data_IF_877617131430
#
_entry.id   IF_877617131430
#
_cell.length_a   1.000
_cell.length_b   1.000
_cell.length_c   1.000
_cell.angle_alpha   90.00
_cell.angle_beta   90.00
_cell.angle_gamma   90.00
#
_symmetry.space_group_name_H-M   'P 1'
#
loop_
_entity.id
_entity.type
_entity.pdbx_description
1 polymer ?
#
# COMPACT_ATOMS: atom_id res chain seq x y z
N UNK A 1 -10.95 -27.40 -20.66
CA UNK A 1 -10.79 -27.65 -19.77
C UNK A 1 -9.68 -26.74 -18.98
N UNK A 2 -8.15 -27.07 -19.42
CA UNK A 2 -7.58 -26.21 -18.67
C UNK A 2 -7.15 -24.68 -18.88
N UNK A 3 -8.01 -24.25 -20.06
CA UNK A 3 -8.24 -22.73 -20.29
C UNK A 3 -9.18 -22.33 -19.40
N UNK A 4 -10.70 -22.85 -18.28
CA UNK A 4 -11.25 -22.83 -18.00
C UNK A 4 -10.81 -22.34 -16.46
N UNK A 5 -9.60 -23.46 -16.03
CA UNK A 5 -9.21 -23.46 -15.02
C UNK A 5 -8.17 -21.79 -14.83
N UNK A 6 -7.28 -21.89 -15.60
CA UNK A 6 -6.62 -21.12 -15.80
C UNK A 6 -7.65 -19.70 -15.62
N UNK A 7 -8.43 -19.36 -16.27
CA UNK A 7 -9.15 -18.44 -16.19
C UNK A 7 -10.50 -18.01 -14.63
N UNK A 8 -10.19 -19.26 -13.76
CA UNK A 8 -11.14 -19.42 -12.64
C UNK A 8 -9.74 -19.05 -11.61
N UNK A 9 -8.60 -19.59 -11.82
CA UNK A 9 -7.41 -18.90 -10.85
C UNK A 9 -6.91 -17.14 -11.15
N UNK A 10 -6.94 -16.93 -12.59
CA UNK A 10 -6.95 -15.68 -12.90
C UNK A 10 -7.66 -14.81 -11.98
N UNK A 11 -8.95 -15.07 -12.07
CA UNK A 11 -10.33 -14.23 -11.61
C UNK A 11 -10.05 -14.32 -10.15
N UNK A 12 -9.64 -15.63 -9.23
CA UNK A 12 -9.92 -15.50 -8.08
C UNK A 12 -8.33 -14.80 -7.66
N UNK A 13 -7.39 -14.51 -8.38
CA UNK A 13 -6.57 -13.63 -8.18
C UNK A 13 -6.94 -12.43 -8.09
N UNK A 14 -7.25 -12.10 -9.18
CA UNK A 14 -7.64 -10.37 -9.14
C UNK A 14 -8.36 -10.24 -8.24
N UNK A 15 -9.13 -11.05 -7.72
CA UNK A 15 -10.38 -10.76 -6.34
C UNK A 15 -9.40 -10.20 -5.14
N UNK A 16 -8.47 -11.17 -4.89
CA UNK A 16 -7.68 -11.00 -3.74
C UNK A 16 -6.72 -10.36 -3.65
N UNK A 17 -6.09 -9.56 -4.95
CA UNK A 17 -5.82 -8.02 -4.78
C UNK A 17 -6.56 -7.27 -4.68
N UNK A 18 -7.80 -6.96 -5.81
CA UNK A 18 -8.62 -5.75 -5.68
C UNK A 18 -9.51 -5.79 -4.24
N UNK A 19 -9.83 -7.16 -3.70
CA UNK A 19 -9.65 -6.60 -1.92
C UNK A 19 -9.08 -5.55 -0.86
N UNK A 20 -7.91 -5.04 -1.86
CA UNK A 20 -6.96 -4.23 -1.17
C UNK A 20 -6.75 -2.65 -1.81
N UNK A 21 -7.87 -2.51 -2.86
CA UNK A 21 -7.68 -1.55 -3.35
C UNK A 21 -8.36 0.15 -2.60
N UNK A 22 -7.03 0.99 -2.37
CA UNK A 22 -6.16 1.68 -3.59
C UNK A 22 -4.64 0.57 -3.28
N UNK A 23 -4.17 0.20 -2.09
CA UNK A 23 -2.99 -0.43 -1.63
C UNK A 23 -2.83 -1.53 -3.27
N UNK A 24 -1.53 -0.88 -3.78
CA UNK A 24 -1.03 -2.18 -5.18
C UNK A 24 -0.38 -3.18 -4.08
N UNK A 25 -0.49 -4.49 -4.40
CA UNK A 25 -0.22 -5.58 -4.18
C UNK A 25 1.96 -5.25 -4.74
N UNK A 26 2.36 -5.51 -3.93
CA UNK A 26 3.90 -5.18 -4.98
C UNK A 26 4.80 -6.69 -4.98
N UNK A 27 3.92 -7.78 -4.23
CA UNK A 27 4.55 -9.05 -4.44
C UNK A 27 4.34 -10.01 -5.97
N UNK A 28 5.32 -11.20 -5.95
CA UNK A 28 5.26 -11.69 -7.01
C UNK A 28 3.83 -12.27 -7.11
N UNK A 29 3.50 -12.80 -8.57
CA UNK A 29 2.15 -14.19 -8.29
C UNK A 29 2.20 -14.50 -9.75
N UNK A 30 1.83 -15.89 -9.76
CA UNK A 30 1.41 -16.93 -10.16
C UNK A 30 0.60 -18.02 -10.71
N UNK A 31 -0.60 -17.10 -11.19
CA UNK A 31 -2.15 -17.42 -10.95
C UNK A 31 -2.14 -19.04 -11.44
N UNK A 32 -0.98 -19.40 -12.43
CA UNK A 32 -1.36 -20.95 -12.61
C UNK A 32 0.54 -21.49 -12.81
N UNK A 33 1.28 -22.26 -11.76
CA UNK A 33 1.72 -22.90 -11.26
C UNK A 33 1.63 -24.05 -11.53
N UNK A 34 2.83 -24.75 -11.88
CA UNK A 34 3.08 -26.41 -12.63
C UNK A 34 4.26 -26.95 -12.32
N UNK A 35 4.71 -28.20 -12.14
CA UNK A 35 5.52 -28.92 -11.73
C UNK A 35 6.91 -28.66 -12.89
N UNK A 36 6.72 -28.32 -14.19
CA UNK A 36 7.54 -28.01 -15.13
C UNK A 36 7.85 -26.06 -15.14
N UNK A 37 7.63 -25.74 -13.68
CA UNK A 37 7.71 -24.32 -13.85
C UNK A 37 9.63 -24.79 -13.22
N UNK A 38 10.26 -23.40 -14.27
CA UNK A 38 11.24 -23.75 -13.58
C UNK A 38 12.12 -23.25 -12.01
N UNK A 39 11.13 -22.49 -11.33
CA UNK A 39 10.62 -22.30 -10.54
C UNK A 39 10.40 -23.40 -9.03
N UNK A 40 10.19 -24.25 -9.67
CA UNK A 40 9.26 -25.45 -9.03
C UNK A 40 10.03 -26.12 -7.74
N UNK A 41 11.20 -26.37 -8.14
CA UNK A 41 12.06 -27.37 -6.98
C UNK A 41 12.48 -26.27 -6.08
N UNK A 42 12.74 -24.61 -6.07
CA UNK A 42 13.14 -23.79 -5.25
C UNK A 42 12.19 -23.56 -4.49
N UNK A 43 10.60 -23.16 -5.11
CA UNK A 43 9.30 -22.54 -4.26
C UNK A 43 8.81 -23.86 -3.23
N UNK A 44 8.85 -24.70 -3.66
CA UNK A 44 8.73 -26.15 -3.43
C UNK A 44 9.47 -27.18 -2.39
N UNK A 45 10.43 -27.15 -2.62
CA UNK A 45 11.54 -27.96 -1.52
C UNK A 45 12.22 -27.31 -0.66
N UNK A 46 13.03 -25.89 -1.36
CA UNK A 46 13.94 -24.70 -0.13
C UNK A 46 13.03 -24.56 0.40
N UNK A 47 11.66 -24.17 0.29
CA UNK A 47 10.36 -23.59 1.61
C UNK A 47 10.35 -24.30 2.93
N UNK A 48 10.96 -26.07 2.16
CA UNK A 48 11.01 -27.22 3.48
C UNK A 48 12.45 -26.81 4.06
N UNK A 49 13.28 -26.39 3.80
CA UNK A 49 14.35 -26.59 4.34
C UNK A 49 15.29 -25.80 4.83
N UNK A 50 15.00 -24.48 4.81
CA UNK A 50 15.41 -23.18 5.32
C UNK A 50 14.14 -22.47 6.44
N UNK A 51 14.08 -23.07 7.60
CA UNK A 51 13.53 -22.35 8.95
C UNK A 51 14.20 -20.97 8.97
N UNK A 52 14.61 -20.02 7.92
CA UNK A 52 15.44 -19.00 8.24
C UNK A 52 14.67 -17.99 7.37
N UNK A 53 14.38 -18.82 6.20
CA UNK A 53 13.38 -17.47 5.30
C UNK A 53 12.25 -16.97 5.55
N UNK A 54 12.27 -15.71 5.47
CA UNK A 54 10.54 -15.26 5.29
C UNK A 54 9.91 -16.40 4.75
N UNK A 55 8.03 -16.11 4.95
CA UNK A 55 7.32 -17.14 4.32
C UNK A 55 7.33 -16.23 2.95
N UNK A 56 7.16 -17.36 2.32
CA UNK A 56 7.31 -17.07 1.11
C UNK A 56 6.08 -16.07 0.67
N UNK A 57 6.77 -14.87 -0.21
CA UNK A 57 6.16 -13.46 -0.39
C UNK A 57 5.67 -13.48 -1.77
N UNK A 58 5.19 -14.55 -2.20
CA UNK A 58 4.04 -14.47 -3.65
C UNK A 58 2.71 -15.67 -3.64
N UNK A 59 1.64 -15.25 -4.23
CA UNK A 59 0.47 -16.16 -4.72
C UNK A 59 0.72 -16.89 -5.90
N UNK A 60 0.60 -17.96 -5.74
CA UNK A 60 0.65 -19.31 -6.68
C UNK A 60 -0.43 -19.91 -6.45
N UNK A 61 -1.22 -20.18 -8.04
CA UNK A 61 -2.38 -20.93 -7.91
C UNK A 61 -2.11 -22.53 -8.93
N UNK A 62 -2.37 -23.62 -8.29
CA UNK A 62 -2.08 -24.70 -8.58
C UNK A 62 -3.43 -25.75 -8.61
N UNK A 63 -3.35 -26.42 -9.62
CA UNK A 63 -4.69 -27.65 -10.17
C UNK A 63 -4.13 -28.43 -9.89
N UNK A 64 -3.20 -29.14 -9.43
CA UNK A 64 -3.01 -30.27 -9.26
C UNK A 64 -2.95 -31.02 -7.52
N UNK A 65 -3.28 -31.92 -7.40
CA UNK A 65 -3.78 -32.35 -5.55
C UNK A 65 -2.18 -32.43 -5.25
N UNK A 66 -1.48 -32.76 -5.97
CA UNK A 66 0.20 -32.95 -5.40
C UNK A 66 0.65 -31.79 -4.81
N UNK A 67 0.86 -30.87 -4.90
CA UNK A 67 1.18 -29.83 -4.21
C UNK A 67 0.27 -29.60 -3.16
N UNK A 68 -0.52 -30.16 -2.61
CA UNK A 68 -1.51 -29.76 -0.98
C UNK A 68 -0.43 -30.80 -0.15
N UNK A 69 0.32 -31.50 -0.51
CA UNK A 69 1.33 -32.47 0.67
C UNK A 69 2.10 -31.71 0.36
N UNK A 70 2.91 -31.18 -0.64
CA UNK A 70 4.68 -30.53 -0.73
C UNK A 70 4.27 -29.08 0.07
N UNK A 71 3.19 -28.53 0.09
CA UNK A 71 3.14 -26.68 0.17
C UNK A 71 2.28 -26.83 1.65
N UNK A 72 1.98 -28.18 2.08
CA UNK A 72 1.10 -28.23 3.75
C UNK A 72 1.41 -26.97 4.81
N UNK A 73 2.86 -27.01 4.85
CA UNK A 73 3.53 -26.17 5.96
C UNK A 73 3.24 -24.42 5.69
N UNK A 74 3.03 -24.05 4.40
CA UNK A 74 2.73 -22.50 3.80
C UNK A 74 1.64 -21.97 4.95
N UNK A 75 1.55 -21.20 5.31
CA UNK A 75 0.85 -20.21 6.33
C UNK A 75 -0.59 -19.87 5.58
N UNK A 76 -0.82 -19.61 4.21
CA UNK A 76 -1.92 -19.70 4.13
C UNK A 76 -2.63 -20.31 2.51
N UNK A 77 -3.80 -20.61 3.13
CA UNK A 77 -4.05 -21.95 1.79
C UNK A 77 -5.92 -21.61 1.77
N UNK A 78 -5.97 -20.99 -0.06
CA UNK A 78 -7.23 -20.93 -0.23
C UNK A 78 -7.63 -22.15 -1.12
N UNK A 79 -8.63 -23.54 -0.88
CA UNK A 79 -8.93 -24.25 -1.51
C UNK A 79 -10.23 -23.79 -2.35
N UNK A 80 -10.52 -24.02 -3.44
CA UNK A 80 -12.07 -23.94 -4.43
C UNK A 80 -12.11 -25.00 -4.58
N UNK A 81 -12.96 -25.89 -3.98
CA UNK A 81 -13.69 -27.14 -4.77
C UNK A 81 -15.11 -26.85 -5.97
N UNK A 82 -14.80 -27.18 -7.22
CA UNK A 82 -15.83 -27.61 -7.77
C UNK A 82 -16.95 -28.52 -7.60
N UNK A 83 -17.65 -27.71 -6.67
CA UNK A 83 -19.33 -28.17 -6.41
C UNK A 83 -20.20 -28.62 -7.88
N UNK A 84 -20.10 -29.68 -8.29
CA UNK A 84 -21.02 -30.35 -9.27
C UNK A 84 -22.41 -30.24 -8.69
N UNK A 85 -23.02 -29.16 -9.05
CA UNK A 85 -24.39 -29.54 -9.12
C UNK A 85 -25.40 -30.54 -8.47
N UNK A 86 -26.51 -29.68 -7.54
CA UNK A 86 -27.74 -30.25 -7.67
C UNK A 86 -27.99 -30.70 -6.50
N UNK A 87 -27.25 -30.43 -4.68
CA UNK A 87 -28.11 -31.40 -3.89
C UNK A 87 -28.96 -29.57 -2.78
N UNK A 88 -29.70 -29.98 -2.69
CA UNK A 88 -31.15 -28.64 -1.95
C UNK A 88 -29.98 -28.34 -0.49
N UNK A 89 -29.68 -27.82 -0.41
CA UNK A 89 -28.64 -26.68 0.71
C UNK A 89 -29.39 -26.97 2.00
N UNK A 90 -29.08 -28.07 2.57
CA UNK A 90 -29.33 -28.48 3.94
C UNK A 90 -29.15 -27.60 4.13
N UNK A 91 -29.57 -26.40 5.17
CA UNK A 91 -29.00 -25.44 5.82
C UNK A 91 -27.46 -25.66 6.54
N UNK A 92 -26.84 -24.94 5.81
CA UNK A 92 -25.33 -24.94 6.64
C UNK A 92 -25.65 -23.63 7.20
N UNK A 93 -26.09 -23.59 8.48
CA UNK A 93 -25.35 -23.43 9.99
C UNK A 93 -23.69 -24.03 9.33
N UNK A 94 -22.49 -22.64 10.14
CA UNK A 94 -21.18 -23.08 9.87
C UNK A 94 -20.47 -23.01 8.64
N UNK A 95 -20.61 -21.87 7.79
CA UNK A 95 -19.75 -20.87 6.96
C UNK A 95 -18.53 -20.79 7.58
N UNK A 96 -18.76 -20.41 8.65
CA UNK A 96 -17.38 -19.72 9.21
C UNK A 96 -16.82 -20.73 10.65
N UNK A 97 -16.67 -21.74 10.91
CA UNK A 97 -15.62 -22.18 11.56
C UNK A 97 -14.08 -22.08 10.98
N UNK A 98 -13.83 -21.10 12.08
CA UNK A 98 -12.15 -20.44 12.08
C UNK A 98 -12.77 -21.49 13.37
N UNK A 99 -11.89 -22.49 14.01
CA UNK A 99 -11.46 -23.14 15.10
C UNK A 99 -10.76 -22.56 15.97
N UNK A 100 -11.08 -21.93 16.68
CA UNK A 100 -11.14 -20.62 18.13
C UNK A 100 -11.86 -21.01 19.17
N UNK A 101 -10.75 -22.68 20.39
CA UNK A 101 -11.69 -22.54 21.31
C UNK A 101 -12.57 -20.90 22.16
N UNK A 102 -13.60 -21.26 21.86
CA UNK A 102 -14.42 -20.27 22.72
C UNK A 102 -14.85 -20.99 23.89
N UNK A 103 -13.90 -21.25 25.01
CA UNK A 103 -14.22 -21.48 26.07
C UNK A 103 -12.84 -20.75 27.72
N UNK A 104 -13.64 -19.48 27.64
CA UNK A 104 -13.07 -19.03 28.75
C UNK A 104 -13.67 -17.33 28.99
N UNK A 105 -14.56 -16.91 28.80
CA UNK A 105 -15.57 -15.40 28.80
C UNK A 105 -16.84 -16.34 29.68
N UNK A 106 -16.68 -16.24 31.04
CA UNK A 106 -17.98 -16.01 32.15
C UNK A 106 -18.74 -14.82 31.45
N UNK A 107 -20.13 -14.45 31.24
CA UNK A 107 -20.45 -13.71 30.97
C UNK A 107 -21.10 -12.99 32.20
N UNK A 108 -20.69 -12.67 33.26
CA UNK A 108 -21.50 -11.28 34.62
C UNK A 108 -22.31 -10.29 33.82
N UNK A 109 -23.74 -11.04 33.57
CA UNK A 109 -24.85 -9.94 33.33
C UNK A 109 -24.68 -9.16 34.50
N UNK A 110 -24.58 -7.72 33.94
CA UNK A 110 -25.61 -6.72 35.01
C UNK A 110 -26.29 -6.05 33.88
N UNK A 111 -26.68 -5.90 33.84
CA UNK A 111 -28.17 -4.80 33.20
C UNK A 111 -27.71 -3.67 33.99
N UNK A 112 -27.62 -2.57 33.80
CA UNK A 112 -28.03 -1.05 33.85
C UNK A 112 -28.58 0.25 32.88
N UNK A 113 -29.96 0.62 32.86
CA UNK A 113 -30.44 1.75 32.43
C UNK A 113 -29.88 2.66 32.56
N UNK A 114 -29.80 3.64 32.25
CA UNK A 114 -28.89 4.89 32.84
C UNK A 114 -30.21 5.66 33.26
N UNK A 115 -30.36 6.43 34.80
CA UNK A 115 -30.92 7.56 35.10
C UNK A 115 -30.22 8.26 36.01
N UNK A 116 -30.54 9.48 36.05
CA UNK A 116 -29.67 10.73 36.43
C UNK A 116 -29.25 11.01 37.89
N UNK A 117 -28.04 11.42 38.41
CA UNK A 117 -27.57 12.92 39.56
C UNK A 117 -26.93 12.75 39.84
N UNK A 118 -25.86 13.30 40.48
CA UNK A 118 -25.28 13.79 41.76
C UNK A 118 -24.23 13.38 42.54
N UNK A 119 -22.67 14.01 42.12
CA UNK A 119 -21.61 13.34 43.14
C UNK A 119 -21.75 13.53 44.49
N UNK A 120 -20.54 13.92 45.78
CA UNK A 120 -19.33 13.19 45.07
C UNK A 120 -19.14 12.37 46.34
N UNK A 121 -18.24 11.26 46.34
CA UNK A 121 -17.01 11.21 47.50
C UNK A 121 -15.63 9.88 47.18
N UNK A 122 -14.49 9.74 47.22
CA UNK A 122 -13.83 8.82 47.39
C UNK A 122 -13.08 8.35 48.53
N UNK A 123 -12.21 7.47 48.63
CA UNK A 123 -11.40 6.64 47.84
C UNK A 123 -11.41 5.13 48.82
N UNK A 124 -11.37 3.86 47.72
CA UNK A 124 -10.55 2.36 48.34
C UNK A 124 -9.67 1.70 47.60
N UNK A 125 -8.65 1.17 47.55
CA UNK A 125 -7.32 1.01 46.93
C UNK A 125 -7.68 -0.88 47.57
N UNK A 126 -7.55 -1.69 46.18
CA UNK A 126 -7.27 -3.35 46.52
C UNK A 126 -6.23 -3.43 45.22
N UNK A 127 -5.07 -4.03 45.43
CA UNK A 127 -3.68 -4.40 44.92
C UNK A 127 -4.03 -4.90 43.65
N UNK A 128 -3.12 -4.97 42.49
CA UNK A 128 -2.91 -6.10 41.56
C UNK A 128 -2.26 -6.79 42.14
N UNK A 129 -2.58 -8.36 41.74
CA UNK A 129 -1.77 -10.12 41.99
C UNK A 129 -1.85 -9.92 40.41
N UNK A 130 -0.47 -9.87 39.93
CA UNK A 130 -0.05 -10.68 38.37
C UNK A 130 0.26 -12.28 38.56
N UNK A 131 -0.59 -13.08 38.27
CA UNK A 131 0.34 -14.42 38.38
C UNK A 131 0.04 -14.99 37.00
N UNK A 132 1.45 -14.79 36.39
CA UNK A 132 1.63 -15.71 35.22
C UNK A 132 2.14 -17.24 35.35
N UNK A 133 1.54 -18.03 33.80
CA UNK A 133 1.70 -19.08 34.23
C UNK A 133 0.72 -19.80 32.26
N UNK A 134 1.44 -19.30 31.53
CA UNK A 134 1.66 -19.97 30.30
C UNK A 134 2.33 -21.84 30.21
N UNK A 135 1.13 -22.44 29.93
CA UNK A 135 1.53 -23.82 29.85
C UNK A 135 1.91 -23.74 28.37
N UNK A 136 2.58 -24.96 27.69
CA UNK A 136 3.21 -25.06 26.56
C UNK A 136 2.17 -25.82 25.52
N UNK A 137 1.34 -25.56 24.78
CA UNK A 137 0.57 -26.79 24.10
C UNK A 137 0.93 -28.56 23.24
N UNK A 138 0.30 -29.51 23.43
CA UNK A 138 0.81 -30.88 23.41
C UNK A 138 0.29 -31.10 21.80
N UNK A 139 1.04 -31.72 20.84
CA UNK A 139 0.08 -32.11 19.76
C UNK A 139 -0.78 -33.37 20.25
N UNK A 140 -2.06 -33.55 19.64
CA UNK A 140 -2.58 -34.89 19.57
C UNK A 140 -2.48 -35.26 18.57
N UNK A 141 -1.83 -36.58 18.44
CA UNK A 141 -1.71 -37.48 17.12
C UNK A 141 -3.02 -38.78 17.59
N UNK A 142 -4.15 -38.33 16.82
CA UNK A 142 -4.85 -39.52 16.57
C UNK A 142 -4.79 -39.77 14.87
N UNK A 143 -3.72 -40.52 14.35
CA UNK A 143 -3.64 -40.97 13.14
C UNK A 143 -4.34 -42.41 13.32
N UNK A 144 -5.46 -42.65 12.87
CA UNK A 144 -5.70 -44.26 11.59
C UNK A 144 -5.25 -44.22 10.85
N UNK A 145 -4.47 -45.03 10.76
CA UNK A 145 -3.43 -46.01 10.05
C UNK A 145 -4.47 -46.90 9.48
N UNK A 146 -4.23 -46.41 8.07
CA UNK A 146 -4.72 -47.28 6.81
C UNK A 146 -5.22 -46.30 5.76
N UNK A 147 -4.46 -45.61 5.00
CA UNK A 147 -5.22 -45.27 3.61
C UNK A 147 -4.12 -44.54 2.73
N UNK A 148 -2.91 -45.44 1.75
CA UNK A 148 -2.12 -45.48 1.12
C UNK A 148 -2.86 -44.62 -0.34
N UNK A 149 -3.39 -43.50 -0.35
CA UNK A 149 -3.68 -42.79 -1.69
C UNK A 149 -3.98 -41.14 -1.55
N UNK A 150 -3.24 -40.59 -1.57
CA UNK A 150 -3.35 -39.29 -2.81
C UNK A 150 -4.06 -38.27 -2.00
N UNK A 151 -4.74 -38.55 -1.07
CA UNK A 151 -5.82 -37.07 -0.87
C UNK A 151 -5.74 -36.33 0.27
N UNK A 152 -4.80 -35.41 0.37
CA UNK A 152 -5.29 -34.17 1.12
C UNK A 152 -6.98 -34.00 1.71
N UNK A 153 -7.29 -34.07 2.62
CA UNK A 153 -8.76 -33.99 3.03
C UNK A 153 -8.96 -32.71 3.89
N UNK A 154 -8.36 -31.41 2.95
CA UNK A 154 -9.12 -30.38 3.57
C UNK A 154 -10.46 -29.82 2.80
N UNK A 155 -11.29 -29.14 3.20
CA UNK A 155 -12.44 -29.31 2.14
C UNK A 155 -12.28 -27.70 2.10
N UNK A 156 -12.97 -27.48 0.73
CA UNK A 156 -13.61 -25.91 0.13
C UNK A 156 -13.18 -25.03 1.87
N UNK A 157 -12.59 -23.96 1.20
CA UNK A 157 -12.13 -23.03 2.25
C UNK A 157 -10.73 -22.13 2.58
N UNK A 158 -10.83 -21.14 3.56
CA UNK A 158 -9.55 -20.54 3.72
C UNK A 158 -8.80 -21.47 5.13
N UNK A 159 -7.49 -21.60 4.64
CA UNK A 159 -7.09 -22.11 6.13
C UNK A 159 -5.70 -21.31 6.50
N UNK A 160 -5.54 -20.59 7.49
CA UNK A 160 -4.55 -19.64 7.67
C UNK A 160 -4.29 -19.95 9.02
N UNK A 161 -2.86 -19.78 8.92
CA UNK A 161 -1.89 -19.31 10.55
C UNK A 161 -2.04 -18.02 10.73
N UNK A 162 -2.45 -17.33 10.43
CA UNK A 162 -2.53 -15.82 10.37
C UNK A 162 -3.35 -15.43 11.87
N UNK A 163 -3.27 -14.66 12.68
CA UNK A 163 -3.73 -14.24 14.22
C UNK A 163 -4.38 -12.71 13.50
N UNK A 164 -5.34 -12.41 13.45
CA UNK A 164 -5.83 -11.13 12.70
C UNK A 164 -6.09 -10.14 13.97
N UNK A 165 -5.18 -9.04 13.65
CA UNK A 165 -5.16 -7.42 14.45
C UNK A 165 -6.40 -7.03 14.58
N UNK A 166 -7.38 -7.31 13.71
CA UNK A 166 -9.02 -6.62 13.27
C UNK A 166 -10.23 -7.86 13.72
N UNK A 167 -11.13 -6.93 14.44
CA UNK A 167 -12.38 -7.64 14.60
C UNK A 167 -13.05 -7.76 13.31
N UNK A 168 -14.16 -8.73 13.08
CA UNK A 168 -15.04 -8.80 12.13
C UNK A 168 -15.78 -7.91 12.46
N UNK A 169 -16.43 -7.67 11.31
CA UNK A 169 -17.62 -6.72 11.19
C UNK A 169 -19.13 -7.37 10.97
N UNK A 170 -19.51 -7.78 12.16
CA UNK A 170 -20.82 -8.19 12.44
C UNK A 170 -21.73 -7.59 11.37
N UNK A 171 -21.85 -6.48 10.91
CA UNK A 171 -22.94 -5.60 10.37
C UNK A 171 -23.05 -6.39 8.96
N UNK A 172 -21.46 -6.41 8.08
CA UNK A 172 -21.47 -6.44 6.76
C UNK A 172 -22.27 -7.97 6.75
N UNK A 173 -21.57 -8.91 7.53
CA UNK A 173 -21.87 -10.01 7.74
C UNK A 173 -23.36 -10.75 8.02
N UNK A 174 -24.03 -9.79 8.81
CA UNK A 174 -25.48 -9.85 8.89
C UNK A 174 -26.04 -9.41 7.58
N UNK A 175 -25.87 -8.71 7.03
CA UNK A 175 -25.92 -7.84 5.22
C UNK A 175 -25.90 -8.87 4.61
N UNK A 176 -24.83 -9.95 4.51
CA UNK A 176 -24.31 -10.83 3.50
C UNK A 176 -25.14 -12.14 3.59
N UNK A 177 -25.37 -12.10 5.27
CA UNK A 177 -26.10 -13.53 5.42
C UNK A 177 -27.61 -13.50 4.86
N UNK A 178 -28.28 -12.18 5.17
CA UNK A 178 -29.55 -11.92 5.18
C UNK A 178 -29.81 -12.04 3.57
N UNK A 179 -28.51 -11.81 2.84
CA UNK A 179 -29.20 -12.05 0.84
C UNK A 179 -28.88 -12.99 0.69
N UNK A 180 -28.57 -14.12 0.85
CA UNK A 180 -28.45 -15.64 0.62
C UNK A 180 -29.92 -16.05 1.49
N UNK A 181 -30.94 -15.68 2.14
CA UNK A 181 -32.29 -15.93 2.49
C UNK A 181 -33.40 -15.32 0.86
N UNK A 182 -32.49 -13.95 0.24
CA UNK A 182 -33.73 -13.49 -0.14
C UNK A 182 -33.50 -13.45 -1.90
N UNK A 183 -32.67 -14.50 -2.12
CA UNK A 183 -32.70 -14.57 -3.82
C UNK A 183 -31.97 -13.22 -4.45
N UNK A 184 -30.88 -12.79 -3.87
CA UNK A 184 -30.80 -11.30 -4.33
C UNK A 184 -29.73 -11.72 -5.21
N UNK A 185 -29.56 -10.92 -6.52
CA UNK A 185 -28.24 -11.23 -7.58
C UNK A 185 -27.26 -11.33 -6.94
N UNK A 186 -26.22 -12.20 -7.51
CA UNK A 186 -24.58 -12.34 -7.18
C UNK A 186 -23.81 -10.82 -7.07
N UNK A 187 -24.15 -9.50 -8.33
CA UNK A 187 -23.67 -8.18 -8.14
C UNK A 187 -23.90 -7.21 -7.26
N UNK A 188 -25.19 -7.85 -6.75
CA UNK A 188 -25.31 -6.76 -5.71
C UNK A 188 -24.21 -6.87 -4.35
N UNK A 189 -24.46 -8.56 -4.28
CA UNK A 189 -23.54 -8.63 -3.35
C UNK A 189 -22.12 -8.50 -3.59
N UNK A 190 -21.37 -9.33 -4.41
CA UNK A 190 -20.18 -8.63 -5.61
C UNK A 190 -20.12 -6.79 -4.97
N UNK A 191 -21.26 -5.88 -5.14
CA UNK A 191 -21.01 -4.70 -5.24
C UNK A 191 -20.79 -4.04 -2.93
N UNK A 192 -21.47 -4.83 -2.55
CA UNK A 192 -21.02 -4.64 -1.37
C UNK A 192 -19.92 -4.86 -0.22
N UNK A 193 -19.34 -5.77 -1.00
CA UNK A 193 -18.32 -6.40 -0.52
C UNK A 193 -16.78 -5.59 -1.11
N UNK A 194 -17.24 -5.15 -2.33
CA UNK A 194 -16.39 -4.22 -2.92
C UNK A 194 -16.44 -3.28 -2.20
N UNK A 195 -17.10 -2.29 -2.03
CA UNK A 195 -17.60 -1.19 -1.18
C UNK A 195 -17.03 -1.18 0.21
N UNK A 196 -17.38 -2.47 0.78
CA UNK A 196 -16.61 -2.57 2.12
C UNK A 196 -14.95 -2.54 2.21
N UNK A 197 -14.75 -2.91 1.23
CA UNK A 197 -13.25 -3.44 1.30
C UNK A 197 -12.23 -2.46 0.82
N UNK A 198 -13.34 -1.44 -0.17
CA UNK A 198 -12.80 -0.04 -0.75
C UNK A 198 -12.80 0.98 0.41
N UNK A 199 -13.89 1.11 1.45
CA UNK A 199 -13.68 2.03 2.26
C UNK A 199 -12.74 1.91 3.67
N UNK A 200 -12.81 0.46 3.46
CA UNK A 200 -11.72 0.10 5.16
C UNK A 200 -10.30 0.03 4.42
N UNK A 201 -10.09 0.10 3.39
CA UNK A 201 -8.78 -0.18 2.82
C UNK A 201 -8.46 1.47 2.70
N UNK A 202 -9.50 2.45 2.61
CA UNK A 202 -9.36 3.69 2.14
C UNK A 202 -9.06 4.32 4.01
N UNK A 203 -9.72 3.65 4.69
CA UNK A 203 -9.78 4.04 5.87
C UNK A 203 -8.11 3.82 6.89
N UNK A 204 -7.55 2.76 6.36
CA UNK A 204 -6.00 2.75 6.45
C UNK A 204 -5.43 3.17 6.19
N UNK A 205 -5.49 3.88 5.04
CA UNK A 205 -4.70 4.47 4.04
C UNK A 205 -4.27 5.91 4.76
N UNK A 206 -5.58 6.58 5.20
CA UNK A 206 -5.69 8.05 5.31
C UNK A 206 -4.72 8.70 6.21
N UNK A 207 -4.38 7.65 7.49
CA UNK A 207 -3.35 8.38 8.65
C UNK A 207 -1.96 8.64 7.90
N UNK A 208 -1.44 7.26 6.93
CA UNK A 208 -0.55 7.47 6.30
C UNK A 208 -0.05 8.44 5.58
N UNK A 209 -1.68 8.76 4.65
CA UNK A 209 -1.16 10.18 3.38
C UNK A 209 -1.25 11.52 4.58
N UNK A 210 -1.96 11.46 5.67
CA UNK A 210 -1.66 12.44 6.75
C UNK A 210 -0.47 12.91 6.88
N UNK A 211 0.20 11.88 7.53
CA UNK A 211 1.41 12.04 7.75
C UNK A 211 2.67 11.81 6.81
N UNK A 212 2.26 11.48 5.61
CA UNK A 212 3.52 11.82 4.30
C UNK A 212 3.11 12.95 4.19
N UNK A 213 1.74 14.01 4.02
CA UNK A 213 1.93 15.22 3.80
C UNK A 213 2.78 16.28 4.59
N UNK A 214 2.52 15.99 5.97
CA UNK A 214 3.27 16.67 6.69
C UNK A 214 5.02 16.52 6.46
N UNK A 215 5.49 15.48 5.84
CA UNK A 215 6.50 15.52 5.50
C UNK A 215 6.91 16.42 3.98
N UNK A 216 5.88 17.10 3.56
CA UNK A 216 5.86 17.63 2.13
C UNK A 216 6.43 19.17 2.38
N UNK A 217 7.52 19.59 1.40
CA UNK A 217 8.29 21.22 1.97
C UNK A 217 7.01 22.24 1.57
N UNK A 218 7.20 23.21 2.31
CA UNK A 218 5.53 24.25 2.53
C UNK A 218 5.86 25.29 1.29
N UNK A 219 5.06 26.05 0.57
CA UNK A 219 5.47 26.78 -0.37
C UNK A 219 6.76 27.91 -0.37
N UNK A 220 6.67 28.62 1.26
CA UNK A 220 7.73 29.67 1.31
C UNK A 220 9.17 29.03 0.92
N UNK A 221 9.67 28.01 1.02
CA UNK A 221 10.96 27.35 0.22
C UNK A 221 10.97 27.16 -1.00
N UNK A 222 10.54 27.39 -2.16
CA UNK A 222 10.01 27.24 -3.23
C UNK A 222 10.73 28.52 -3.24
N UNK A 223 12.00 29.14 -4.27
CA UNK A 223 12.48 29.92 -4.34
C UNK A 223 13.54 29.69 -5.66
N UNK A 224 13.74 30.54 -6.68
CA UNK A 224 14.38 30.74 -7.85
C UNK A 224 15.70 30.68 -7.89
N UNK A 225 16.50 31.46 -6.86
CA UNK A 225 17.78 31.12 -6.10
C UNK A 225 18.49 29.87 -5.47
N UNK A 226 17.43 28.87 -4.99
CA UNK A 226 17.45 27.96 -4.22
C UNK A 226 17.72 26.47 -5.09
N UNK A 227 17.70 25.73 -5.09
CA UNK A 227 17.39 23.89 -5.41
C UNK A 227 16.20 23.90 -4.47
N UNK A 228 15.39 23.09 -5.58
CA UNK A 228 14.28 22.24 -5.47
C UNK A 228 14.30 21.63 -4.37
N UNK A 229 12.78 21.94 -3.25
CA UNK A 229 13.30 21.68 -1.94
C UNK A 229 12.80 19.99 -1.41
N UNK A 230 13.53 19.49 -0.91
CA UNK A 230 13.22 17.92 -0.64
C UNK A 230 12.13 17.12 0.43
N UNK A 231 11.76 16.17 0.12
CA UNK A 231 11.01 15.61 0.78
C UNK A 231 11.28 14.63 2.07
N UNK A 232 10.89 15.29 2.96
CA UNK A 232 11.68 14.69 4.70
C UNK A 232 11.70 13.15 4.43
N UNK A 233 12.05 12.16 5.43
CA UNK A 233 12.57 10.97 5.65
C UNK A 233 11.28 10.85 6.13
N UNK A 234 11.03 9.34 5.75
CA UNK A 234 9.31 9.04 6.62
C UNK A 234 9.74 8.25 8.03
N UNK A 235 9.80 8.51 9.06
CA UNK A 235 9.99 8.06 10.38
C UNK A 235 8.60 7.45 10.82
N UNK A 236 9.00 5.87 11.02
CA UNK A 236 7.99 5.06 11.41
C UNK A 236 7.04 4.78 13.21
N UNK A 237 8.37 5.72 13.80
CA UNK A 237 7.99 5.48 15.08
C UNK A 237 7.25 6.79 15.64
N UNK A 238 7.95 7.96 15.02
CA UNK A 238 6.86 9.12 15.06
C UNK A 238 5.56 8.92 14.23
N UNK A 239 5.44 8.58 12.73
CA UNK A 239 4.31 7.80 12.36
C UNK A 239 3.33 7.10 13.54
N UNK A 240 3.97 5.67 13.95
CA UNK A 240 3.26 5.24 15.18
C UNK A 240 2.43 5.89 16.42
N UNK A 241 3.13 7.18 16.93
CA UNK A 241 2.62 7.79 17.66
C UNK A 241 1.62 8.66 17.45
N UNK A 242 1.46 9.21 16.01
CA UNK A 242 0.33 9.78 15.46
C UNK A 242 -1.11 9.05 15.34
N UNK A 243 -0.88 7.39 15.42
CA UNK A 243 -1.73 6.87 15.59
C UNK A 243 -2.85 7.41 16.86
N UNK A 244 -2.43 7.47 17.94
CA UNK A 244 -3.20 7.47 18.78
C UNK A 244 -4.18 8.56 18.80
N UNK A 245 -3.61 9.83 18.13
CA UNK A 245 -4.85 11.14 17.78
C UNK A 245 -5.26 10.73 16.36
N UNK A 246 -4.66 10.59 15.85
CA UNK A 246 -4.80 10.41 14.01
C UNK A 246 -5.19 9.11 13.55
N UNK A 247 -5.58 8.29 14.22
CA UNK A 247 -5.79 6.57 13.23
C UNK A 247 -7.16 6.54 13.01
N UNK A 248 -6.66 5.20 12.63
CA UNK A 248 -8.40 4.65 11.18
C UNK A 248 -9.45 4.54 12.18
N UNK A 249 -9.40 4.79 13.25
CA UNK A 249 -10.89 4.44 14.76
C UNK A 249 -11.40 6.06 14.06
N UNK A 250 -10.74 7.02 13.76
CA UNK A 250 -11.60 8.10 12.96
C UNK A 250 -12.72 7.74 11.94
N UNK A 251 -12.72 6.95 11.11
CA UNK A 251 -12.82 6.55 9.73
C UNK A 251 -13.36 5.47 9.46
N UNK A 252 -12.91 3.94 10.32
CA UNK A 252 -13.50 2.39 10.08
C UNK A 252 -13.70 2.46 11.75
N UNK A 253 -15.19 1.84 11.59
CA UNK A 253 -16.07 1.12 12.85
C UNK A 253 -15.20 0.16 13.63
N UNK A 254 -14.20 -0.55 12.92
CA UNK A 254 -13.27 -1.74 13.22
C UNK A 254 -12.49 -1.42 14.50
N UNK A 255 -12.70 -2.34 15.29
CA UNK A 255 -12.59 -2.60 16.55
C UNK A 255 -11.10 -3.48 16.43
N UNK A 256 -9.74 -3.19 17.22
CA UNK A 256 -9.05 -4.11 17.19
C UNK A 256 -7.31 -3.31 17.52
N UNK A 257 -6.20 -4.45 17.46
CA UNK A 257 -4.61 -3.70 17.34
C UNK A 257 -4.56 -3.07 15.84
N UNK A 258 -5.01 -1.61 15.38
CA UNK A 258 -4.51 -0.82 14.73
C UNK A 258 -2.91 -0.87 14.36
N UNK A 259 -2.36 -0.38 15.78
CA UNK A 259 -1.12 0.01 15.89
C UNK A 259 0.00 -1.11 15.46
N UNK A 260 -0.14 -2.46 16.09
CA UNK A 260 0.36 -3.76 15.45
C UNK A 260 0.15 -3.73 13.87
N UNK A 261 -1.41 -3.55 13.57
CA UNK A 261 -1.17 -3.77 11.86
C UNK A 261 -0.31 -2.88 11.58
N UNK A 262 -0.19 -1.69 11.86
CA UNK A 262 0.46 -0.69 10.92
C UNK A 262 2.17 -1.57 10.84
N UNK A 263 2.64 -1.51 11.97
CA UNK A 263 4.06 -2.28 12.57
C UNK A 263 3.95 -3.25 11.27
N UNK A 264 3.82 -4.00 11.73
CA UNK A 264 3.57 -5.04 10.54
C UNK A 264 3.85 -4.90 8.79
N UNK A 265 2.54 -3.90 8.87
CA UNK A 265 2.77 -3.18 7.81
C UNK A 265 4.07 -2.32 6.74
N UNK A 266 4.59 -1.66 7.78
CA UNK A 266 5.43 -1.23 7.57
C UNK A 266 7.32 -1.74 7.26
N UNK A 267 6.93 -3.29 7.71
CA UNK A 267 7.61 -3.80 7.32
C UNK A 267 7.66 -4.69 5.83
N UNK A 268 6.36 -4.23 5.45
CA UNK A 268 6.34 -5.21 4.01
C UNK A 268 6.64 -4.63 2.91
N UNK A 269 7.04 -5.21 1.81
CA UNK A 269 7.07 -4.75 0.44
C UNK A 269 5.81 -3.51 -0.17
N UNK A 270 4.97 -3.94 0.23
CA UNK A 270 3.56 -3.23 -0.28
C UNK A 270 3.32 -1.46 0.37
N UNK A 271 4.44 -1.31 1.73
CA UNK A 271 4.50 0.10 2.41
C UNK A 271 5.74 0.30 1.52
N UNK A 272 6.95 -0.09 0.79
CA UNK A 272 7.75 0.32 0.45
C UNK A 272 7.42 1.16 -1.11
N UNK A 273 6.49 -0.31 -1.63
CA UNK A 273 5.57 0.21 -2.89
C UNK A 273 4.88 1.27 -2.56
N UNK A 274 4.27 1.51 -2.09
CA UNK A 274 3.15 2.87 -1.43
C UNK A 274 3.88 3.89 -1.63
N UNK A 275 5.43 3.61 -0.71
CA UNK A 275 5.97 5.51 -0.37
C UNK A 275 6.75 5.31 -1.35
N UNK A 276 7.51 4.61 -2.32
CA UNK A 276 8.05 5.32 -3.23
C UNK A 276 7.34 5.81 -4.52
N UNK A 277 5.89 5.22 -4.94
CA UNK A 277 5.02 5.65 -5.51
C UNK A 277 4.95 7.42 -5.28
N UNK A 278 4.35 7.37 -3.82
CA UNK A 278 4.07 8.42 -3.06
C UNK A 278 5.10 9.43 -3.45
N UNK A 279 6.23 9.25 -2.83
CA UNK A 279 7.48 10.06 -3.43
C UNK A 279 7.49 10.58 -4.80
N UNK A 280 7.12 9.54 -5.55
CA UNK A 280 7.64 10.18 -7.08
C UNK A 280 6.76 11.07 -7.32
N UNK A 281 5.07 10.86 -6.99
CA UNK A 281 3.77 11.77 -7.15
C UNK A 281 4.18 13.24 -6.44
N UNK A 282 4.87 12.92 -5.27
CA UNK A 282 5.13 14.28 -4.53
C UNK A 282 6.60 14.89 -5.34
N UNK A 283 7.71 14.23 -5.46
CA UNK A 283 8.65 14.91 -6.21
C UNK A 283 8.24 15.72 -7.77
N UNK A 284 7.85 14.73 -8.50
CA UNK A 284 6.97 15.37 -9.37
C UNK A 284 5.95 16.90 -9.51
N UNK A 285 5.55 16.87 -8.28
CA UNK A 285 4.73 17.66 -7.96
C UNK A 285 5.62 19.31 -7.54
N UNK A 286 6.51 19.00 -6.69
CA UNK A 286 7.97 19.99 -6.33
C UNK A 286 7.97 19.97 -7.11
N UNK A 287 9.01 19.75 -8.22
CA UNK A 287 9.63 19.89 -9.24
C UNK A 287 8.70 21.05 -10.45
N UNK A 288 7.19 20.95 -10.81
CA UNK A 288 6.46 21.04 -11.63
C UNK A 288 6.29 22.58 -10.83
N UNK A 289 5.99 22.79 -9.51
CA UNK A 289 5.89 23.94 -8.69
C UNK A 289 7.11 24.85 -8.94
N UNK A 290 8.14 24.88 -8.47
CA UNK A 290 9.62 24.64 -8.86
C UNK A 290 9.90 25.34 -10.08
N UNK A 291 9.60 24.39 -11.37
CA UNK A 291 9.60 25.13 -12.94
C UNK A 291 8.60 26.23 -12.86
N UNK A 292 7.32 26.34 -12.36
CA UNK A 292 6.67 27.24 -12.36
C UNK A 292 7.23 28.66 -11.20
N UNK A 293 7.83 28.50 -10.42
CA UNK A 293 8.17 29.59 -9.71
C UNK A 293 9.38 30.20 -10.69
N UNK A 294 10.67 29.07 -11.11
CA UNK A 294 11.29 30.11 -12.38
C UNK A 294 10.81 30.57 -13.38
N UNK A 295 9.82 30.27 -14.33
CA UNK A 295 9.24 30.83 -15.30
C UNK A 295 8.49 31.89 -15.14
N UNK A 296 8.16 32.07 -14.04
CA UNK A 296 7.34 33.02 -13.80
C UNK A 296 8.05 34.56 -12.56
N UNK A 297 9.49 33.87 -12.22
CA UNK A 297 10.25 34.84 -11.19
C UNK A 297 10.63 35.67 -12.41
N UNK A 298 10.51 37.17 -11.29
CA UNK A 298 11.25 39.04 -11.75
C UNK A 298 12.94 38.67 -11.45
N UNK A 299 13.78 39.06 -12.57
CA UNK A 299 14.98 39.23 -12.22
C UNK A 299 15.65 39.99 -11.57
N UNK A 300 14.96 40.77 -11.06
CA UNK A 300 15.40 42.09 -10.13
C UNK A 300 14.99 41.54 -8.81
N UNK A 301 13.31 41.16 -9.09
CA UNK A 301 12.81 41.56 -7.26
C UNK A 301 13.13 39.85 -6.64
N UNK A 302 13.25 38.88 -7.68
CA UNK A 302 13.22 37.40 -7.16
C UNK A 302 14.82 36.75 -7.08
N UNK A 303 15.48 37.53 -7.91
CA UNK A 303 17.17 37.06 -8.38
C UNK A 303 17.81 38.01 -8.51
N UNK A 304 17.38 39.10 -7.54
CA UNK A 304 18.64 40.00 -7.46
C UNK A 304 19.57 40.48 -8.62
N UNK A 305 19.53 40.03 -9.93
CA UNK A 305 20.27 40.05 -10.78
C UNK A 305 21.58 41.50 -10.84
N UNK A 306 21.38 42.01 -10.65
CA UNK A 306 21.83 43.62 -10.28
C UNK A 306 23.21 43.33 -9.03
N UNK A 307 22.88 42.47 -7.95
CA UNK A 307 23.82 42.31 -7.20
C UNK A 307 24.62 41.24 -7.07
N UNK A 308 24.88 40.22 -7.99
CA UNK A 308 24.94 38.72 -8.43
C UNK A 308 26.40 39.16 -9.36
N UNK A 309 27.37 38.04 -9.35
CA UNK A 309 28.84 38.05 -9.66
C UNK A 309 28.26 37.37 -11.33
N UNK A 310 29.76 38.09 -11.99
CA UNK A 310 29.41 37.37 -13.45
C UNK A 310 29.52 35.54 -13.49
N UNK A 311 30.39 35.24 -12.29
CA UNK A 311 29.78 33.72 -12.25
C UNK A 311 28.32 33.20 -12.17
N UNK A 312 28.09 33.60 -11.02
CA UNK A 312 26.69 33.59 -10.18
C UNK A 312 25.11 33.58 -11.76
N UNK A 313 25.52 34.65 -12.16
CA UNK A 313 25.04 34.90 -13.71
C UNK A 313 25.19 33.80 -14.72
N UNK A 314 26.44 33.37 -14.73
CA UNK A 314 26.79 31.77 -15.52
C UNK A 314 25.97 30.79 -15.19
N UNK A 315 26.10 30.62 -13.73
CA UNK A 315 25.21 29.54 -13.29
C UNK A 315 23.70 29.75 -13.29
N UNK A 316 23.69 30.78 -13.05
CA UNK A 316 21.78 31.14 -13.26
C UNK A 316 21.58 30.69 -14.83
N UNK A 317 22.45 31.21 -15.62
CA UNK A 317 22.20 30.49 -17.30
C UNK A 317 22.48 29.19 -17.48
N UNK A 318 23.20 28.78 -16.89
CA UNK A 318 23.48 27.19 -17.13
C UNK A 318 22.23 26.52 -16.69
N UNK A 319 21.51 26.94 -15.24
CA UNK A 319 20.19 26.39 -14.72
C UNK A 319 19.48 26.25 -15.79
N UNK A 320 19.37 27.66 -16.47
CA UNK A 320 17.95 28.04 -17.42
C UNK A 320 18.02 26.90 -18.33
N UNK A 321 18.91 26.19 -19.27
CA UNK A 321 19.50 25.51 -20.02
C UNK A 321 18.98 24.57 -19.64
N UNK A 322 19.55 23.59 -18.60
CA UNK A 322 19.49 22.50 -17.89
C UNK A 322 17.73 22.28 -17.52
N UNK A 323 17.11 22.83 -17.11
CA UNK A 323 15.53 23.21 -17.32
C UNK A 323 15.01 23.72 -18.80
N UNK A 324 15.58 24.08 -19.73
CA UNK A 324 14.83 23.58 -20.78
C UNK A 324 15.02 22.87 -21.62
N UNK A 325 16.56 21.81 -21.32
CA UNK A 325 16.63 20.51 -21.66
C UNK A 325 15.48 19.84 -21.35
N UNK A 326 15.71 19.65 -19.68
CA UNK A 326 15.12 18.47 -19.18
C UNK A 326 13.30 18.82 -19.46
N UNK A 327 12.60 20.28 -19.35
CA UNK A 327 11.26 20.16 -20.01
C UNK A 327 10.77 20.04 -21.47
N UNK A 328 11.92 20.39 -22.60
CA UNK A 328 12.33 19.47 -23.53
C UNK A 328 11.94 18.01 -23.98
N UNK A 329 12.88 17.31 -22.86
CA UNK A 329 12.64 16.07 -22.66
C UNK A 329 11.34 15.31 -23.05
N UNK A 330 11.35 14.30 -23.91
CA UNK A 330 9.97 13.64 -23.95
C UNK A 330 9.71 12.93 -22.52
N UNK A 331 10.78 12.37 -21.89
CA UNK A 331 10.22 11.07 -21.18
C UNK A 331 11.11 11.48 -19.43
N UNK A 332 10.91 12.37 -19.07
CA UNK A 332 11.26 12.74 -18.06
C UNK A 332 10.53 12.53 -16.76
N UNK A 333 10.68 11.42 -16.20
CA UNK A 333 9.79 11.11 -14.94
C UNK A 333 9.12 12.12 -13.98
N UNK A 334 9.62 13.29 -14.03
CA UNK A 334 9.10 14.23 -13.03
C UNK A 334 8.24 14.85 -13.38
N UNK A 335 8.75 15.12 -15.14
CA UNK A 335 7.51 16.37 -15.75
C UNK A 335 6.58 15.67 -16.43
N UNK A 336 6.50 14.29 -16.45
CA UNK A 336 5.62 13.22 -17.96
C UNK A 336 4.10 14.50 -17.81
N UNK A 337 3.58 14.40 -16.15
CA UNK A 337 2.21 15.17 -16.00
C UNK A 337 1.93 16.14 -16.04
N UNK A 338 2.75 16.63 -16.32
CA UNK A 338 2.50 18.91 -16.54
C UNK A 338 1.77 18.56 -18.42
N UNK A 339 0.74 19.35 -18.05
CA UNK A 339 0.46 19.39 -19.71
C UNK A 339 1.04 20.24 -20.50
N UNK A 340 0.62 19.82 -21.87
CA UNK A 340 1.88 20.20 -22.80
C UNK A 340 1.71 21.83 -23.34
N UNK A 341 0.71 22.37 -23.14
CA UNK A 341 0.68 23.94 -23.22
C UNK A 341 1.52 24.75 -22.01
N UNK A 342 0.95 24.02 -20.67
CA UNK A 342 2.14 24.88 -19.67
C UNK A 342 3.40 24.67 -19.80
N UNK A 343 4.45 23.42 -20.68
CA UNK A 343 5.57 22.97 -20.77
C UNK A 343 5.78 24.14 -21.53
N UNK A 344 4.79 24.51 -23.19
CA UNK A 344 5.50 25.24 -23.76
C UNK A 344 4.88 26.72 -23.32
N UNK A 345 4.31 27.04 -22.33
CA UNK A 345 4.55 28.72 -21.88
C UNK A 345 5.92 28.60 -20.91
N UNK A 346 6.20 27.60 -19.95
CA UNK A 346 7.66 27.66 -19.05
C UNK A 346 9.05 28.48 -20.42
N UNK A 347 9.01 27.03 -21.52
CA UNK A 347 9.77 27.03 -22.28
C UNK A 347 10.03 28.56 -22.67
N UNK A 348 9.03 28.98 -23.33
CA UNK A 348 9.65 30.27 -23.82
C UNK A 348 9.41 30.98 -22.81
N UNK A 349 8.96 31.48 -21.41
CA UNK A 349 9.48 32.51 -20.53
C UNK A 349 11.01 31.77 -20.10
N UNK A 350 11.44 30.97 -20.43
CA UNK A 350 12.46 30.61 -19.70
C UNK A 350 13.67 31.06 -20.78
N UNK A 351 13.19 30.71 -21.98
CA UNK A 351 14.48 31.34 -23.77
C UNK A 351 14.41 33.07 -23.26
N UNK A 352 13.27 33.28 -22.99
CA UNK A 352 13.06 34.87 -22.49
C UNK A 352 13.89 35.39 -22.07
N UNK A 353 14.05 34.89 -20.33
CA UNK A 353 14.80 35.09 -19.45
C UNK A 353 16.19 35.43 -19.66
N UNK A 354 16.51 33.91 -19.99
CA UNK A 354 18.12 32.99 -20.43
C UNK A 354 18.43 34.51 -21.72
N UNK A 355 17.97 34.87 -22.65
CA UNK A 355 18.19 35.65 -23.24
C UNK A 355 18.79 37.21 -22.97
N UNK A 356 17.52 37.59 -21.88
CA UNK A 356 17.91 38.62 -21.60
C UNK A 356 19.21 39.15 -20.51
N UNK A 357 19.64 37.83 -19.41
CA UNK A 357 20.55 37.69 -18.43
C UNK A 357 22.17 37.64 -19.31
N UNK A 358 21.78 36.86 -20.99
CA UNK A 358 23.15 36.88 -21.68
C UNK A 358 23.46 38.12 -22.53
N UNK A 359 22.36 38.93 -23.07
CA UNK A 359 22.30 40.10 -23.50
C UNK A 359 22.15 41.47 -22.56
N UNK A 360 22.27 41.27 -21.74
CA UNK A 360 22.23 42.46 -20.87
C UNK A 360 23.28 42.11 -19.81
N UNK A 361 23.62 41.25 -19.32
CA UNK A 361 24.59 40.89 -17.94
C UNK A 361 25.65 40.81 -18.07
N UNK A 362 26.06 40.32 -19.00
CA UNK A 362 27.16 39.06 -19.25
C UNK A 362 28.52 40.22 -19.98
N UNK A 363 29.86 39.56 -19.95
CA UNK A 363 30.51 40.26 -20.86
C UNK A 363 30.37 39.72 -22.22
N UNK A 364 30.80 40.80 -23.36
CA UNK A 364 30.86 39.97 -24.62
C UNK A 364 31.58 39.02 -24.91
N UNK A 365 32.72 38.59 -24.25
CA UNK A 365 33.68 37.08 -24.32
C UNK A 365 32.79 36.12 -23.64
N UNK A 366 31.93 36.04 -22.87
CA UNK A 366 30.78 35.16 -22.71
C UNK A 366 29.34 35.43 -23.27
N UNK A 367 28.92 36.30 -23.75
CA UNK A 367 27.70 35.73 -24.77
C UNK A 367 28.28 35.58 -26.19
N UNK A 368 29.55 35.48 -26.57
CA UNK A 368 30.67 34.64 -27.88
C UNK A 368 29.76 33.42 -27.27
N UNK A 369 30.52 32.93 -26.21
CA UNK A 369 30.33 31.57 -25.89
C UNK A 369 28.91 31.04 -25.49
N UNK A 370 28.08 31.69 -25.05
CA UNK A 370 26.92 30.91 -24.88
C UNK A 370 25.99 30.93 -26.24
N UNK A 371 26.12 32.38 -26.88
CA UNK A 371 25.40 32.78 -28.78
C UNK A 371 26.68 31.62 -29.55
N UNK A 372 27.34 30.91 -29.22
CA UNK A 372 28.06 29.81 -30.28
C UNK A 372 26.74 28.77 -30.38
N UNK A 373 26.54 28.73 -31.56
CA UNK A 373 25.78 27.18 -31.80
C UNK A 373 26.43 26.05 -31.56
N UNK A 374 26.39 25.55 -30.76
CA UNK A 374 26.93 24.19 -30.70
C UNK A 374 27.26 23.35 -32.23
N UNK A 375 28.28 23.22 -32.59
CA UNK A 375 28.62 22.55 -33.64
C UNK A 375 28.92 21.09 -33.54
N UNK A 376 28.18 20.44 -33.68
CA UNK A 376 27.88 19.27 -33.98
C UNK A 376 28.26 18.13 -33.04
N UNK A 377 27.49 17.11 -32.05
CA UNK A 377 27.84 15.53 -32.47
C UNK A 377 26.51 14.98 -33.08
N UNK A 378 26.50 14.81 -34.52
CA UNK A 378 25.98 13.49 -35.12
C UNK A 378 26.86 12.66 -34.82
N UNK A 379 26.98 11.51 -34.48
CA UNK A 379 27.41 10.19 -34.54
C UNK A 379 26.53 9.23 -33.84
#
# INVERSE_FOLDING_TARGET
MLTYLYILLLNIYRTIIHIIWPLRYANNYRPFFTIHNSEFHEITFNSSLKSSFSPPQFIIGVTNPFFAKLIHQWPHIIRVDDDQQGKPIKKRENFLLVEHDEDNLSVNELEDSIELSSSPQAPIKVKKKISTNIKPYKPTSTLNDKSSHLTFVKKAGLYTKYRSYLQRDKVILRKLQSTNSNQRPDTVQNTLLRRFFLELTQSFIIPLERYFASLLPLRKYYQANREPPTIKEFDNEEFLKTLDQYGPQLTSGLKGDWKELYKHFLSTPNFRLWLSHRRLEANAKIYSLYIEKIAYCRLEQDLNISQLTEIELIDLVIKFKDLIQRIETKHDELLIRIDQKLKCDYLEKLKIKMKIIIDENLSEDMKILFNKPSRLSSS
#
